data_IF_293496572247
#
_entry.id   IF_293496572247
#
_cell.length_a   1.000
_cell.length_b   1.000
_cell.length_c   1.000
_cell.angle_alpha   90.00
_cell.angle_beta   90.00
_cell.angle_gamma   90.00
#
_symmetry.space_group_name_H-M   'P 1'
#
loop_
_entity.id
_entity.type
_entity.pdbx_description
1 polymer ?
#
# COMPACT_ATOMS: atom_id res chain seq x y z
N UNK A 1 -76.40 72.68 7.69
CA UNK A 1 -75.65 72.02 6.76
C UNK A 1 -74.72 70.70 7.16
N UNK A 2 -75.61 69.64 6.90
CA UNK A 2 -74.83 68.17 6.14
C UNK A 2 -73.24 68.48 6.58
N UNK A 3 -73.17 67.01 6.42
CA UNK A 3 -73.59 65.86 5.91
C UNK A 3 -72.81 64.54 6.90
N UNK A 4 -73.50 63.68 7.09
CA UNK A 4 -73.07 62.25 7.93
C UNK A 4 -72.54 61.29 6.74
N UNK A 5 -70.99 60.96 7.33
CA UNK A 5 -70.55 59.19 6.73
C UNK A 5 -70.18 58.54 7.59
N UNK A 6 -70.77 57.83 7.95
CA UNK A 6 -69.83 56.48 8.78
C UNK A 6 -69.03 55.48 7.53
N UNK A 7 -68.12 54.89 8.10
CA UNK A 7 -67.74 53.39 7.48
C UNK A 7 -66.06 53.59 7.59
N UNK A 8 -65.07 52.96 8.11
CA UNK A 8 -65.18 51.34 9.01
C UNK A 8 -63.64 51.24 10.06
N UNK A 9 -64.21 50.85 10.99
CA UNK A 9 -63.20 50.11 11.17
C UNK A 9 -62.12 49.64 10.78
N UNK A 10 -60.84 50.43 10.83
CA UNK A 10 -59.46 50.22 10.24
C UNK A 10 -59.34 48.95 10.94
N UNK A 11 -59.18 47.53 10.41
CA UNK A 11 -58.43 46.44 11.33
C UNK A 11 -57.16 46.71 11.68
N UNK A 12 -56.57 46.66 12.97
CA UNK A 12 -54.86 46.80 13.27
C UNK A 12 -54.12 45.45 12.01
N UNK A 13 -53.29 46.00 11.64
CA UNK A 13 -52.51 45.41 10.59
C UNK A 13 -51.44 44.83 11.58
N UNK A 14 -52.20 43.31 11.80
CA UNK A 14 -50.83 42.38 12.69
C UNK A 14 -50.11 42.74 11.36
N UNK A 15 -48.98 43.25 11.88
CA UNK A 15 -47.47 42.81 11.28
C UNK A 15 -47.41 41.96 11.92
N UNK A 16 -47.51 40.42 10.92
CA UNK A 16 -46.58 39.20 11.37
C UNK A 16 -45.00 39.98 10.86
N UNK A 17 -44.61 39.99 12.37
CA UNK A 17 -43.38 40.05 11.69
C UNK A 17 -42.97 38.65 11.43
N UNK A 18 -42.83 38.14 10.49
CA UNK A 18 -42.49 36.89 9.92
C UNK A 18 -40.63 36.39 10.59
N UNK A 19 -40.97 36.13 11.41
CA UNK A 19 -39.06 35.83 12.13
C UNK A 19 -38.68 34.94 11.25
N UNK A 20 -37.88 35.76 10.19
CA UNK A 20 -36.49 35.20 9.66
C UNK A 20 -35.56 34.24 10.54
N UNK A 21 -36.02 33.23 10.21
CA UNK A 21 -34.57 32.62 11.23
C UNK A 21 -33.25 32.97 11.43
N UNK A 22 -33.40 33.21 12.26
CA UNK A 22 -31.78 33.49 13.24
C UNK A 22 -30.42 33.53 13.09
N UNK A 23 -30.09 33.59 12.19
CA UNK A 23 -28.91 32.94 11.72
C UNK A 23 -27.92 33.04 13.27
N UNK A 24 -27.70 32.21 13.55
CA UNK A 24 -27.02 32.28 15.03
C UNK A 24 -25.38 31.80 14.36
N UNK A 25 -24.36 32.36 14.57
CA UNK A 25 -23.12 32.67 14.44
C UNK A 25 -22.63 32.27 15.90
N UNK A 26 -20.83 31.68 15.63
CA UNK A 26 -20.38 31.29 16.60
C UNK A 26 -19.06 31.91 16.32
N UNK A 27 -18.50 33.39 17.27
CA UNK A 27 -17.47 33.47 17.32
C UNK A 27 -16.76 33.16 18.86
N UNK A 28 -15.39 33.30 17.95
CA UNK A 28 -14.45 33.17 19.64
C UNK A 28 -13.43 34.39 20.17
N UNK A 29 -13.59 35.01 21.17
CA UNK A 29 -13.19 35.51 22.52
C UNK A 29 -12.12 35.49 22.50
N UNK A 30 -11.10 36.57 22.44
CA UNK A 30 -9.94 36.30 22.96
C UNK A 30 -9.76 37.60 24.11
N UNK A 31 -9.25 37.32 25.41
CA UNK A 31 -8.87 38.56 25.88
C UNK A 31 -7.56 38.17 26.84
N UNK A 32 -6.45 38.56 26.28
CA UNK A 32 -4.78 38.17 26.40
C UNK A 32 -4.61 38.59 28.10
N UNK A 33 -5.25 39.77 28.93
CA UNK A 33 -5.23 40.20 30.00
C UNK A 33 -6.62 39.48 30.96
N UNK A 34 -6.69 38.53 30.70
CA UNK A 34 -7.72 37.52 31.88
C UNK A 34 -7.25 36.91 32.29
N UNK A 35 -7.17 36.25 33.99
CA UNK A 35 -6.96 36.22 34.70
C UNK A 35 -6.87 34.79 34.71
N UNK A 36 -8.14 33.77 34.27
CA UNK A 36 -8.46 32.35 33.79
C UNK A 36 -8.30 31.91 32.69
N UNK A 37 -8.28 30.93 32.17
CA UNK A 37 -8.56 30.64 31.02
C UNK A 37 -10.13 30.58 30.27
N UNK A 38 -11.31 30.34 30.97
CA UNK A 38 -11.95 30.69 30.57
C UNK A 38 -12.87 32.29 30.15
N UNK A 39 -11.80 33.04 31.29
CA UNK A 39 -11.35 34.29 30.73
C UNK A 39 -11.24 35.24 29.63
N UNK A 40 -10.17 34.01 29.28
CA UNK A 40 -9.74 34.51 27.96
C UNK A 40 -9.53 33.51 26.67
N UNK A 41 -10.29 32.73 26.85
CA UNK A 41 -10.64 32.32 25.12
C UNK A 41 -12.24 31.83 25.50
N UNK A 42 -13.54 31.86 25.14
CA UNK A 42 -14.62 31.06 25.22
C UNK A 42 -15.63 31.62 23.70
N UNK A 43 -16.52 30.63 23.34
CA UNK A 43 -17.25 30.74 22.45
C UNK A 43 -18.49 32.00 22.84
N UNK A 44 -18.61 32.26 21.79
CA UNK A 44 -19.92 33.33 21.73
C UNK A 44 -21.02 33.36 20.78
N UNK A 45 -22.04 32.82 20.78
CA UNK A 45 -23.21 32.26 20.09
C UNK A 45 -24.16 33.61 20.24
N UNK A 46 -24.21 34.27 18.78
CA UNK A 46 -24.75 35.62 18.49
C UNK A 46 -25.37 35.38 16.94
N UNK A 47 -26.60 36.11 16.76
CA UNK A 47 -27.31 36.62 15.79
C UNK A 47 -26.60 37.88 15.29
N UNK A 48 -25.43 38.68 15.63
CA UNK A 48 -24.75 39.42 14.55
C UNK A 48 -23.92 39.03 14.12
N UNK A 49 -23.93 39.88 12.95
CA UNK A 49 -23.02 39.61 11.74
C UNK A 49 -21.32 40.19 12.12
N UNK A 50 -20.42 39.26 11.69
CA UNK A 50 -18.65 39.45 12.28
C UNK A 50 -18.15 41.17 11.84
N UNK A 51 -18.81 41.46 10.62
CA UNK A 51 -18.75 43.20 10.64
C UNK A 51 -18.86 43.86 11.76
N UNK A 52 -19.96 44.12 12.51
CA UNK A 52 -19.99 44.58 13.50
C UNK A 52 -19.74 43.92 14.91
N UNK A 53 -19.27 43.14 15.12
CA UNK A 53 -18.50 42.36 16.20
C UNK A 53 -17.44 42.80 17.08
N UNK A 54 -17.23 43.19 18.41
CA UNK A 54 -16.55 43.71 18.88
C UNK A 54 -15.10 42.70 18.55
N UNK A 55 -14.16 43.61 18.82
CA UNK A 55 -12.39 43.71 18.46
C UNK A 55 -11.75 42.97 18.77
N UNK A 56 -12.20 41.72 19.81
CA UNK A 56 -11.67 40.73 20.27
C UNK A 56 -12.29 39.10 19.84
N UNK A 57 -13.02 39.17 18.76
CA UNK A 57 -14.26 38.14 18.49
C UNK A 57 -13.27 37.40 17.32
N UNK A 58 -13.21 36.76 17.00
CA UNK A 58 -12.35 36.13 15.61
C UNK A 58 -13.75 34.21 15.39
N UNK A 59 -13.43 34.91 13.86
CA UNK A 59 -14.37 33.87 13.58
C UNK A 59 -13.54 32.48 13.81
N UNK A 60 -12.60 32.06 13.79
CA UNK A 60 -11.24 30.74 13.56
C UNK A 60 -11.39 30.82 15.04
N UNK A 61 -11.58 29.00 15.37
CA UNK A 61 -11.69 28.43 15.91
C UNK A 61 -9.91 28.79 16.45
N UNK A 62 -9.73 28.24 18.29
CA UNK A 62 -8.61 27.83 18.35
C UNK A 62 -8.53 25.83 18.42
N UNK A 63 -7.29 25.92 17.90
CA UNK A 63 -6.89 24.59 17.78
C UNK A 63 -7.06 23.46 19.29
N UNK A 64 -7.55 22.45 18.41
CA UNK A 64 -8.00 21.08 19.47
C UNK A 64 -7.70 20.84 20.65
N UNK A 65 -6.42 21.38 20.63
CA UNK A 65 -5.48 20.97 21.08
C UNK A 65 -4.56 21.90 22.11
N UNK A 66 -5.13 23.08 21.85
CA UNK A 66 -4.66 24.42 22.58
C UNK A 66 -4.84 24.30 23.65
N UNK A 67 -4.41 24.40 25.13
CA UNK A 67 -4.82 24.41 26.69
C UNK A 67 -5.22 25.52 27.09
N UNK A 68 -4.59 26.68 26.59
CA UNK A 68 -4.73 28.42 27.06
C UNK A 68 -4.50 28.99 25.92
N UNK A 69 -5.60 28.90 24.87
CA UNK A 69 -5.34 29.58 23.54
C UNK A 69 -5.45 31.17 24.05
N UNK A 70 -4.75 31.83 23.15
CA UNK A 70 -4.64 33.63 23.40
C UNK A 70 -4.45 34.05 21.96
N UNK A 71 -5.41 35.25 21.58
CA UNK A 71 -5.24 35.19 19.90
C UNK A 71 -3.41 36.79 20.05
N UNK A 72 -3.55 36.12 18.92
CA UNK A 72 -2.23 37.80 18.97
C UNK A 72 -1.99 37.95 17.41
N UNK A 73 -2.52 39.32 17.33
CA UNK A 73 -2.39 40.30 15.95
C UNK A 73 -1.31 40.22 15.31
N UNK A 74 -0.14 40.14 16.65
CA UNK A 74 1.06 40.26 15.49
C UNK A 74 1.50 38.63 14.62
N UNK A 75 1.39 37.80 14.63
CA UNK A 75 1.70 36.38 14.20
C UNK A 75 0.75 36.45 12.74
N UNK A 76 1.33 35.33 11.77
CA UNK A 76 0.59 35.47 10.30
C UNK A 76 0.71 36.86 9.72
N UNK A 77 1.83 37.07 9.78
CA UNK A 77 2.52 38.75 8.85
C UNK A 77 1.46 40.25 9.71
N UNK A 78 0.97 40.03 10.80
CA UNK A 78 -0.05 41.16 11.12
C UNK A 78 -1.40 40.67 10.88
N UNK A 79 -1.85 39.39 10.41
CA UNK A 79 -3.07 39.01 9.90
C UNK A 79 -3.83 38.36 11.65
N UNK A 80 -3.28 38.15 12.52
CA UNK A 80 -3.45 37.71 13.29
C UNK A 80 -3.26 36.12 13.41
N UNK A 81 -3.07 35.17 14.74
CA UNK A 81 -3.37 33.54 15.04
C UNK A 81 -3.81 34.02 16.74
N UNK A 82 -4.27 32.31 16.91
CA UNK A 82 -4.44 32.12 18.07
C UNK A 82 -2.83 31.02 18.85
N UNK A 83 -2.39 31.52 19.67
CA UNK A 83 -1.15 31.09 20.56
C UNK A 83 -1.33 30.73 21.76
N UNK A 84 -0.52 29.64 22.29
CA UNK A 84 -0.95 29.13 23.69
C UNK A 84 -0.30 30.58 24.75
N UNK A 85 -1.03 30.86 25.54
CA UNK A 85 -0.69 31.99 26.68
C UNK A 85 0.53 31.39 27.97
N UNK A 86 0.74 30.34 27.85
CA UNK A 86 1.52 30.01 28.79
C UNK A 86 3.01 29.77 28.32
N UNK A 87 4.39 29.86 28.97
CA UNK A 87 5.51 29.48 28.86
C UNK A 87 5.66 27.69 29.28
N UNK A 88 4.62 27.53 30.40
CA UNK A 88 3.97 26.00 30.49
C UNK A 88 3.93 25.47 29.21
N UNK A 89 3.01 25.60 28.43
CA UNK A 89 2.50 25.34 27.00
C UNK A 89 3.93 24.33 26.35
N UNK A 90 5.16 25.14 26.12
CA UNK A 90 6.23 24.68 25.75
C UNK A 90 6.85 23.00 26.81
N UNK A 91 6.35 23.02 27.76
CA UNK A 91 6.78 22.02 28.63
C UNK A 91 5.66 20.61 28.41
N UNK A 92 4.63 20.81 28.08
CA UNK A 92 3.71 20.10 27.82
C UNK A 92 3.50 19.78 26.42
N UNK A 93 4.36 20.12 25.05
CA UNK A 93 4.91 20.05 23.88
C UNK A 93 6.21 19.72 23.87
N UNK A 94 7.05 20.14 24.47
CA UNK A 94 8.26 18.46 24.37
C UNK A 94 8.22 17.38 25.14
N UNK A 95 7.10 17.34 26.33
CA UNK A 95 6.90 16.15 27.03
C UNK A 95 6.22 15.21 25.82
N UNK A 96 4.82 15.83 25.07
CA UNK A 96 4.24 14.94 24.02
C UNK A 96 5.60 14.81 22.76
N UNK A 97 6.60 15.73 22.61
CA UNK A 97 7.24 15.10 21.59
C UNK A 97 8.27 13.93 21.78
N UNK A 98 8.80 14.08 23.20
CA UNK A 98 9.80 13.54 23.95
C UNK A 98 8.95 12.08 23.69
N UNK A 99 7.85 11.91 23.76
CA UNK A 99 6.66 10.48 24.27
C UNK A 99 6.67 10.17 22.72
N UNK A 100 6.53 10.93 21.79
CA UNK A 100 7.03 10.72 20.33
C UNK A 100 8.03 10.42 19.42
N UNK A 101 9.37 10.57 20.32
CA UNK A 101 10.48 10.24 20.00
C UNK A 101 10.64 9.03 20.34
N UNK A 102 10.04 8.69 21.52
CA UNK A 102 10.71 7.30 22.18
C UNK A 102 9.61 6.33 21.37
N UNK A 103 8.54 6.26 21.16
CA UNK A 103 7.51 5.59 19.99
C UNK A 103 8.37 5.27 19.10
N UNK A 104 8.83 6.10 18.27
CA UNK A 104 9.86 6.38 17.13
C UNK A 104 10.86 5.41 17.44
N UNK A 105 11.78 5.82 18.38
CA UNK A 105 12.73 4.54 18.85
C UNK A 105 12.32 3.12 18.64
N UNK A 106 11.00 2.70 19.72
CA UNK A 106 10.75 1.61 19.47
C UNK A 106 10.43 1.13 18.42
N UNK A 107 9.58 2.05 17.34
CA UNK A 107 9.30 1.05 15.98
C UNK A 107 10.61 1.19 15.07
N UNK A 108 11.64 2.05 15.44
CA UNK A 108 12.51 1.49 14.74
C UNK A 108 13.49 0.44 15.18
N UNK A 109 13.90 -0.14 16.63
CA UNK A 109 13.84 -1.07 17.04
C UNK A 109 13.12 -2.57 16.72
N UNK A 110 11.94 -2.36 16.68
CA UNK A 110 10.82 -3.35 15.65
C UNK A 110 11.40 -3.59 14.17
N UNK A 111 11.64 -2.75 13.73
CA UNK A 111 11.87 -2.57 12.12
C UNK A 111 13.63 -3.02 11.63
N UNK A 112 14.35 -2.93 13.16
CA UNK A 112 15.63 -3.39 13.13
C UNK A 112 15.36 -5.18 13.01
N UNK A 113 14.67 -5.14 14.22
CA UNK A 113 14.36 -7.03 14.46
C UNK A 113 13.59 -7.96 13.53
N UNK A 114 12.91 -7.01 12.73
CA UNK A 114 12.24 -7.42 11.04
C UNK A 114 13.14 -7.33 10.20
N UNK A 115 14.22 -6.27 9.89
CA UNK A 115 14.91 -6.65 9.20
C UNK A 115 16.08 -8.00 9.36
N UNK A 116 16.57 -8.09 10.46
CA UNK A 116 17.45 -9.27 10.73
C UNK A 116 16.60 -10.28 10.24
N UNK A 117 15.79 -10.84 10.82
CA UNK A 117 14.19 -11.86 9.90
C UNK A 117 14.97 -11.98 8.80
N UNK A 118 14.33 -10.53 7.94
CA UNK A 118 14.16 -11.30 6.78
C UNK A 118 15.69 -11.56 6.20
N UNK A 119 16.88 -10.88 6.70
CA UNK A 119 18.07 -11.52 5.93
C UNK A 119 18.59 -12.83 6.27
N UNK A 120 17.98 -13.15 7.84
CA UNK A 120 18.15 -14.29 7.84
C UNK A 120 17.55 -15.54 7.16
N UNK A 121 16.33 -15.22 6.66
CA UNK A 121 15.53 -15.68 5.38
C UNK A 121 15.98 -16.10 4.32
N UNK A 122 16.61 -15.02 4.03
CA UNK A 122 17.18 -14.48 2.85
C UNK A 122 17.98 -15.42 2.65
N UNK A 123 18.87 -15.26 3.68
CA UNK A 123 20.34 -16.54 3.70
C UNK A 123 19.61 -17.92 3.63
N UNK A 124 19.03 -18.43 4.42
CA UNK A 124 18.15 -19.60 4.93
C UNK A 124 17.81 -19.58 3.12
N UNK A 125 17.10 -19.17 2.39
CA UNK A 125 16.76 -19.29 0.58
C UNK A 125 17.37 -19.43 0.22
N UNK A 126 18.91 -18.89 -0.29
CA UNK A 126 20.46 -18.97 -0.85
C UNK A 126 20.67 -20.40 -0.45
N UNK A 127 20.68 -20.96 0.66
CA UNK A 127 21.51 -22.17 1.03
C UNK A 127 20.44 -23.70 0.65
N UNK A 128 19.10 -23.01 1.40
CA UNK A 128 18.08 -24.07 0.02
C UNK A 128 18.05 -24.21 -1.56
N UNK A 129 18.74 -23.25 -1.84
CA UNK A 129 18.50 -23.07 -3.16
C UNK A 129 19.80 -23.41 -4.10
N UNK A 130 21.19 -23.02 -3.13
CA UNK A 130 22.32 -23.82 -3.49
C UNK A 130 22.46 -25.46 -3.59
N UNK A 131 21.91 -25.95 -2.32
CA UNK A 131 21.52 -27.28 -1.74
C UNK A 131 20.65 -28.14 -2.81
N UNK A 132 19.29 -27.35 -3.26
CA UNK A 132 18.47 -27.95 -4.65
C UNK A 132 19.35 -28.07 -5.49
N UNK A 133 20.21 -27.07 -6.23
CA UNK A 133 21.25 -27.64 -7.21
C UNK A 133 22.07 -28.46 -6.83
N UNK A 134 22.69 -28.39 -6.33
CA UNK A 134 23.58 -29.44 -5.94
C UNK A 134 22.97 -31.04 -5.99
N UNK A 135 21.88 -30.88 -5.38
CA UNK A 135 21.20 -32.11 -5.65
C UNK A 135 20.70 -32.73 -6.73
N UNK A 136 19.92 -31.55 -7.80
CA UNK A 136 19.80 -31.61 -8.78
C UNK A 136 21.04 -32.07 -10.09
N UNK A 137 22.28 -31.56 -10.00
CA UNK A 137 23.70 -31.82 -10.46
C UNK A 137 23.88 -33.39 -9.88
N UNK A 138 23.65 -33.76 -8.97
CA UNK A 138 23.99 -35.36 -8.79
C UNK A 138 22.95 -36.09 -9.12
N UNK A 139 21.38 -35.66 -9.44
CA UNK A 139 20.69 -36.64 -9.53
C UNK A 139 20.95 -36.75 -11.22
N UNK A 140 21.31 -35.53 -11.96
CA UNK A 140 21.40 -35.72 -13.29
C UNK A 140 22.54 -36.58 -13.71
N UNK A 141 23.61 -36.37 -12.46
CA UNK A 141 24.51 -37.35 -12.81
C UNK A 141 24.32 -38.93 -12.61
N UNK A 142 23.46 -39.45 -11.73
CA UNK A 142 23.20 -40.84 -11.24
C UNK A 142 22.53 -40.86 -12.84
N UNK A 143 21.42 -40.09 -13.21
CA UNK A 143 20.97 -40.89 -14.21
C UNK A 143 21.43 -40.81 -15.25
N UNK A 144 22.29 -39.65 -15.72
CA UNK A 144 23.27 -40.41 -17.65
C UNK A 144 24.08 -41.26 -16.70
N UNK A 145 24.37 -41.74 -15.35
CA UNK A 145 25.07 -43.15 -15.35
C UNK A 145 24.41 -43.93 -15.44
N UNK A 146 23.09 -44.12 -14.79
CA UNK A 146 22.42 -45.15 -15.11
C UNK A 146 22.28 -45.31 -16.60
N UNK A 147 21.89 -44.09 -17.26
CA UNK A 147 21.06 -44.31 -18.99
C UNK A 147 22.15 -44.96 -19.17
N UNK A 148 23.71 -44.85 -19.11
CA UNK A 148 25.06 -45.39 -20.25
C UNK A 148 25.30 -46.57 -19.86
N UNK A 149 24.36 -47.29 -18.46
CA UNK A 149 25.36 -48.62 -18.18
C UNK A 149 23.94 -49.52 -18.99
N UNK A 150 22.80 -48.91 -18.63
CA UNK A 150 21.58 -49.75 -19.79
C UNK A 150 21.73 -49.59 -21.00
N UNK A 151 22.24 -48.63 -21.30
CA UNK A 151 22.92 -49.21 -22.86
C UNK A 151 24.23 -49.96 -23.45
N UNK A 152 24.66 -50.21 -22.25
CA UNK A 152 26.08 -50.74 -22.70
C UNK A 152 25.43 -52.43 -22.23
N UNK A 153 24.33 -52.62 -21.38
CA UNK A 153 23.59 -53.81 -20.91
C UNK A 153 22.92 -54.65 -22.32
N UNK A 154 22.30 -53.14 -22.68
CA UNK A 154 21.23 -53.61 -24.09
C UNK A 154 22.33 -53.63 -25.42
N UNK A 155 22.98 -53.64 -25.47
CA UNK A 155 24.21 -53.50 -26.11
C UNK A 155 25.07 -54.78 -26.86
N UNK A 156 25.02 -55.58 -25.14
CA UNK A 156 25.77 -56.95 -24.96
C UNK A 156 24.32 -57.45 -24.81
N UNK A 157 23.53 -57.11 -24.64
CA UNK A 157 22.31 -58.22 -24.77
C UNK A 157 22.03 -58.49 -26.08
N UNK A 158 21.94 -57.48 -27.18
CA UNK A 158 21.89 -57.35 -28.31
C UNK A 158 23.21 -58.39 -29.34
N UNK A 159 23.96 -58.25 -28.44
CA UNK A 159 25.42 -59.21 -28.95
C UNK A 159 24.92 -60.35 -28.52
N UNK A 160 24.81 -60.79 -27.68
CA UNK A 160 24.39 -61.99 -26.40
C UNK A 160 23.30 -62.82 -27.86
N UNK A 161 22.31 -61.75 -28.18
CA UNK A 161 20.99 -62.63 -29.00
C UNK A 161 21.88 -62.62 -30.29
N UNK A 162 22.41 -61.35 -30.93
CA UNK A 162 23.04 -62.06 -32.44
C UNK A 162 23.85 -63.37 -32.50
N UNK A 163 25.01 -63.71 -31.27
CA UNK A 163 25.36 -64.82 -31.36
C UNK A 163 24.91 -65.79 -30.95
N UNK A 164 23.61 -66.01 -30.04
CA UNK A 164 22.85 -67.40 -30.40
C UNK A 164 21.86 -67.10 -31.39
N UNK A 165 21.74 -66.42 -31.89
CA UNK A 165 20.82 -66.95 -33.56
C UNK A 165 22.04 -66.68 -34.69
N UNK A 166 23.00 -66.69 -34.58
CA UNK A 166 24.38 -67.19 -35.82
C UNK A 166 24.41 -68.56 -35.16
N UNK A 167 24.99 -68.43 -33.45
CA UNK A 167 24.99 -70.06 -33.71
C UNK A 167 23.83 -71.14 -33.99
N UNK A 168 23.00 -70.64 -33.74
CA UNK A 168 21.56 -71.72 -34.15
C UNK A 168 21.34 -71.61 -35.77
N UNK A 169 21.80 -70.80 -36.56
CA UNK A 169 21.79 -70.75 -38.18
C UNK A 169 22.97 -71.59 -38.38
N UNK A 170 24.04 -72.18 -38.02
CA UNK A 170 24.60 -73.20 -38.29
C UNK A 170 24.73 -74.52 -38.48
N UNK A 171 22.75 -74.67 -38.20
CA UNK A 171 22.47 -76.58 -38.26
C UNK A 171 21.38 -76.61 -38.65
N UNK A 172 21.43 -76.41 -40.24
CA UNK A 172 20.63 -77.44 -40.94
C UNK A 172 21.24 -76.65 -42.83
N UNK A 173 20.65 -77.86 -43.51
CA UNK A 173 21.50 -77.86 -44.83
C UNK A 173 20.81 -76.61 -46.24
N UNK A 174 21.83 -76.63 -47.28
CA UNK A 174 21.88 -75.89 -48.37
C UNK A 174 20.37 -76.61 -49.18
N UNK A 175 19.77 -75.08 -49.76
CA UNK A 175 19.13 -75.79 -51.16
C UNK A 175 19.57 -74.34 -52.11
N UNK A 176 19.07 -74.61 -53.60
CA UNK A 176 19.76 -73.84 -54.52
C UNK A 176 19.22 -72.59 -54.90
N UNK A 177 20.26 -72.09 -56.20
CA UNK A 177 19.74 -70.34 -56.37
C UNK A 177 18.69 -70.18 -57.57
N UNK A 178 18.22 -68.90 -57.63
CA UNK A 178 17.67 -68.41 -58.87
C UNK A 178 17.46 -66.96 -58.60
N UNK A 179 18.74 -66.17 -58.62
CA UNK A 179 18.94 -65.19 -59.90
C UNK A 179 17.14 -64.38 -60.75
N UNK A 180 17.57 -63.18 -59.88
CA UNK A 180 17.35 -61.70 -61.27
C UNK A 180 17.76 -60.58 -60.44
N UNK A 181 18.66 -60.23 -60.59
CA UNK A 181 18.75 -58.41 -61.13
C UNK A 181 17.56 -57.80 -60.80
N UNK A 182 17.31 -56.36 -59.74
CA UNK A 182 17.25 -55.48 -60.22
C UNK A 182 17.45 -54.11 -59.23
N UNK A 183 18.38 -53.59 -58.78
CA UNK A 183 18.52 -52.62 -57.91
C UNK A 183 19.13 -51.14 -59.00
N UNK A 184 19.25 -49.90 -58.49
CA UNK A 184 18.31 -49.36 -57.51
C UNK A 184 17.79 -47.69 -58.67
N UNK A 185 17.27 -47.30 -57.22
CA UNK A 185 16.75 -45.38 -57.72
C UNK A 185 16.44 -45.19 -56.60
N UNK A 186 16.65 -44.02 -55.72
CA UNK A 186 16.50 -43.13 -54.73
C UNK A 186 15.95 -41.95 -55.65
N UNK A 187 14.53 -40.83 -55.15
CA UNK A 187 15.41 -39.53 -55.12
C UNK A 187 15.24 -38.78 -53.80
N UNK A 188 16.40 -37.95 -53.93
CA UNK A 188 16.47 -37.06 -52.60
C UNK A 188 15.46 -35.78 -53.16
N UNK A 189 15.30 -35.14 -52.09
CA UNK A 189 14.65 -34.16 -51.53
C UNK A 189 14.94 -32.91 -50.15
N UNK A 190 16.53 -32.33 -50.41
CA UNK A 190 16.59 -31.55 -49.48
C UNK A 190 15.54 -30.25 -49.64
N UNK A 191 15.51 -29.49 -48.44
CA UNK A 191 15.33 -28.50 -47.95
C UNK A 191 14.60 -27.99 -46.65
N UNK A 192 16.27 -27.08 -46.56
CA UNK A 192 17.10 -25.88 -45.35
C UNK A 192 15.82 -25.20 -45.39
N UNK A 193 16.50 -24.36 -43.77
CA UNK A 193 16.50 -23.62 -43.57
C UNK A 193 15.03 -22.84 -42.73
N UNK A 194 14.85 -21.95 -41.78
CA UNK A 194 15.45 -22.05 -40.41
C UNK A 194 14.76 -20.60 -40.33
N UNK A 195 14.94 -20.73 -38.66
CA UNK A 195 14.66 -19.56 -37.55
C UNK A 195 13.69 -18.69 -37.93
N UNK A 196 13.17 -18.91 -35.99
CA UNK A 196 12.77 -17.58 -35.37
C UNK A 196 12.53 -18.66 -33.98
#
# INVERSE_FOLDING_TARGET
>A
MADETQNAPVASAETATQTQPTKLYVYYYSNPDGASKDERCHAIYTDVPFDVVPWRMHKEAPAEGMVDPVWDDKLNSGLGAWKENSGTAQGQILAEAQAKIEELDQKSEQLDQANDKVDQAVKTMQQVQAQSSQQNVALMKSFTEQTQNTNKMLATMQQTLAMVVKANQQATPKAQAADATVQPEQPTDKQENGGN
#
